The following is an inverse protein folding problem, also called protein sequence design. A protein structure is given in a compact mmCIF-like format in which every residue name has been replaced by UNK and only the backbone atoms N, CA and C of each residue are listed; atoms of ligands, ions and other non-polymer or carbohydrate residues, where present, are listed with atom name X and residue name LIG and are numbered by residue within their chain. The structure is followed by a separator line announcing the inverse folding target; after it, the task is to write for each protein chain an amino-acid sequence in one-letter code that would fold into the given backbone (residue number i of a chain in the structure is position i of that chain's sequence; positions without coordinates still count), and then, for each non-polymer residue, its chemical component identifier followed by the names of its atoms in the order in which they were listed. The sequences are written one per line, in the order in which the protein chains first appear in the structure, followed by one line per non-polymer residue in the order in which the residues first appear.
data_IF_320665904731
#
_entry.id   IF_320665904731
#
_cell.length_a   1.000
_cell.length_b   1.000
_cell.length_c   1.000
_cell.angle_alpha   90.00
_cell.angle_beta   90.00
_cell.angle_gamma   90.00
#
_symmetry.space_group_name_H-M   'P 1'
#
loop_
_entity.id
_entity.type
_entity.pdbx_description
1 polymer ?
#
# COMPACT_ATOMS: atom_id res chain seq x y z
N UNK A 1 -25.94 22.54 -32.87
CA UNK A 1 -24.95 22.21 -32.36
C UNK A 1 -24.69 20.82 -31.36
N UNK A 2 -23.82 20.19 -31.83
CA UNK A 2 -23.70 18.97 -31.21
C UNK A 2 -22.17 18.99 -30.39
N UNK A 3 -22.27 18.73 -29.30
CA UNK A 3 -21.06 18.62 -28.53
C UNK A 3 -21.01 16.94 -28.66
N UNK A 4 -19.89 17.40 -29.36
CA UNK A 4 -19.23 15.99 -29.88
C UNK A 4 -17.68 16.26 -28.87
N UNK A 5 -18.13 15.65 -27.57
CA UNK A 5 -17.48 14.80 -26.26
C UNK A 5 -16.16 14.13 -26.92
N UNK A 6 -15.02 14.78 -26.87
CA UNK A 6 -13.79 14.27 -27.02
C UNK A 6 -13.54 13.23 -26.25
N UNK A 7 -14.11 11.79 -26.80
CA UNK A 7 -13.78 10.35 -26.05
C UNK A 7 -12.28 10.09 -26.10
N UNK A 8 -11.29 10.85 -25.27
CA UNK A 8 -9.43 10.20 -25.53
C UNK A 8 -9.83 8.94 -25.33
N UNK A 9 -9.54 8.06 -26.34
CA UNK A 9 -9.56 6.35 -26.50
C UNK A 9 -7.88 6.40 -25.68
N UNK A 10 -7.69 5.69 -24.98
CA UNK A 10 -7.01 5.02 -23.90
C UNK A 10 -6.35 3.82 -24.90
N UNK A 11 -5.36 3.35 -25.12
CA UNK A 11 -4.35 1.92 -25.22
C UNK A 11 -4.68 1.63 -23.91
N UNK A 12 -5.20 0.12 -23.94
CA UNK A 12 -4.82 -0.69 -22.33
C UNK A 12 -4.52 -1.93 -23.22
N UNK A 13 -3.41 -2.38 -22.97
CA UNK A 13 -2.45 -3.49 -23.08
C UNK A 13 -2.99 -4.37 -22.07
N UNK A 14 -2.71 -5.53 -22.61
CA UNK A 14 -3.13 -7.00 -21.71
C UNK A 14 -2.38 -8.06 -21.46
N UNK A 15 -1.43 -8.43 -20.79
CA UNK A 15 -0.51 -9.22 -20.79
C UNK A 15 -0.59 -10.60 -19.12
N UNK A 16 -0.55 -11.60 -19.92
CA UNK A 16 -1.12 -13.09 -19.08
C UNK A 16 0.52 -13.09 -18.11
N UNK A 17 1.89 -12.84 -18.88
CA UNK A 17 3.26 -12.63 -18.39
C UNK A 17 3.62 -11.59 -18.53
N UNK A 18 3.83 -10.22 -17.63
CA UNK A 18 4.61 -9.23 -17.52
C UNK A 18 5.64 -9.09 -18.66
N UNK A 19 5.93 -8.02 -19.02
CA UNK A 19 7.45 -8.01 -20.27
C UNK A 19 8.80 -7.74 -18.88
N UNK A 20 9.70 -7.71 -19.08
CA UNK A 20 11.17 -7.54 -18.19
C UNK A 20 11.05 -6.14 -17.98
N UNK A 21 10.84 -5.23 -19.17
CA UNK A 21 11.12 -3.69 -19.04
C UNK A 21 9.65 -3.16 -18.94
N UNK A 22 8.28 -4.11 -18.58
CA UNK A 22 7.02 -3.40 -17.76
C UNK A 22 7.39 -1.73 -17.71
N UNK A 23 8.19 -1.21 -16.82
CA UNK A 23 8.24 0.11 -16.71
C UNK A 23 9.34 0.53 -17.09
N UNK A 24 9.97 0.30 -18.31
CA UNK A 24 11.07 0.32 -19.27
C UNK A 24 11.55 2.42 -19.25
N UNK A 25 12.77 2.20 -19.27
CA UNK A 25 13.31 3.71 -19.10
C UNK A 25 12.20 4.52 -20.18
N UNK A 26 11.68 5.62 -19.83
CA UNK A 26 11.06 6.36 -20.43
C UNK A 26 11.88 7.84 -20.61
N UNK A 27 13.11 7.18 -20.56
CA UNK A 27 14.34 8.55 -20.21
C UNK A 27 14.86 9.17 -22.00
N UNK A 28 13.97 8.05 -22.92
CA UNK A 28 13.70 8.94 -24.32
C UNK A 28 12.98 9.64 -24.74
N UNK A 29 11.69 9.66 -24.03
CA UNK A 29 10.00 10.74 -24.72
C UNK A 29 9.34 11.64 -23.68
N UNK A 30 10.20 12.71 -23.76
CA UNK A 30 9.55 13.77 -23.15
C UNK A 30 8.19 13.87 -22.67
N UNK A 31 7.27 12.89 -23.72
CA UNK A 31 5.69 13.16 -24.42
C UNK A 31 4.57 12.10 -23.96
N UNK A 32 5.54 11.28 -22.85
CA UNK A 32 4.70 9.24 -22.63
C UNK A 32 4.33 9.68 -21.26
N UNK A 33 2.84 9.55 -21.67
CA UNK A 33 2.03 9.73 -20.39
C UNK A 33 2.49 8.45 -19.16
N UNK A 34 1.57 8.87 -17.90
CA UNK A 34 2.10 8.18 -16.74
C UNK A 34 1.76 6.76 -17.23
N UNK A 35 2.25 5.76 -16.99
CA UNK A 35 2.14 3.98 -16.97
C UNK A 35 1.67 3.79 -15.80
N UNK A 36 0.23 3.80 -15.54
CA UNK A 36 -0.45 2.93 -14.46
C UNK A 36 -0.67 1.26 -14.73
N UNK A 37 0.19 0.41 -14.10
CA UNK A 37 0.01 -1.37 -14.42
C UNK A 37 -0.83 -1.49 -13.59
N UNK A 38 -2.26 -2.22 -14.16
CA UNK A 38 -3.60 -2.46 -13.47
C UNK A 38 -3.19 -4.69 -13.32
N UNK A 39 -2.63 -4.92 -12.08
CA UNK A 39 -2.76 -6.25 -11.83
C UNK A 39 -4.32 -6.78 -11.73
N UNK A 40 -4.38 -8.21 -12.26
CA UNK A 40 -4.97 -9.33 -11.28
C UNK A 40 -4.76 -10.64 -10.62
N UNK A 41 -4.91 -10.58 -9.76
CA UNK A 41 -4.20 -12.40 -9.33
C UNK A 41 -5.43 -12.98 -9.07
N UNK A 42 -5.17 -14.49 -9.38
CA UNK A 42 -6.34 -15.20 -9.18
C UNK A 42 -5.89 -15.62 -7.77
N UNK A 43 -6.72 -15.84 -6.31
CA UNK A 43 -6.76 -15.75 -5.30
C UNK A 43 -6.87 -17.82 -5.10
N UNK A 44 -7.83 -18.30 -6.49
CA UNK A 44 -8.03 -19.52 -6.04
C UNK A 44 -7.73 -20.76 -6.77
N UNK A 45 -7.19 -22.03 -6.91
CA UNK A 45 -6.90 -23.15 -7.51
C UNK A 45 -8.36 -23.45 -8.11
N UNK A 46 -8.85 -22.70 -9.07
CA UNK A 46 -9.89 -23.81 -9.99
C UNK A 46 -10.56 -22.52 -11.20
N UNK A 47 -11.26 -22.64 -11.72
CA UNK A 47 -12.10 -21.63 -12.94
C UNK A 47 -12.56 -20.78 -12.07
N UNK A 48 -12.57 -19.32 -12.79
CA UNK A 48 -13.22 -18.22 -11.78
C UNK A 48 -14.66 -18.43 -11.94
N UNK A 49 -15.52 -18.49 -10.85
CA UNK A 49 -17.08 -17.95 -11.02
C UNK A 49 -17.31 -17.00 -11.14
N UNK A 50 -18.15 -16.75 -12.27
CA UNK A 50 -18.90 -15.87 -13.13
C UNK A 50 -20.03 -14.86 -11.52
N UNK A 51 -20.07 -15.59 -10.77
CA UNK A 51 -20.59 -14.91 -9.82
C UNK A 51 -20.05 -14.99 -7.98
N UNK A 52 -19.37 -15.49 -7.99
CA UNK A 52 -18.01 -15.04 -6.95
C UNK A 52 -16.76 -14.10 -7.61
N UNK A 53 -16.61 -13.92 -8.82
CA UNK A 53 -14.81 -13.12 -8.92
C UNK A 53 -14.80 -11.89 -8.18
N UNK A 54 -15.59 -11.46 -7.55
CA UNK A 54 -15.35 -10.48 -6.59
C UNK A 54 -14.26 -11.32 -5.18
N UNK A 55 -14.57 -12.48 -4.97
CA UNK A 55 -13.81 -13.07 -3.56
C UNK A 55 -12.71 -13.40 -4.25
N UNK A 56 -12.56 -14.20 -5.62
CA UNK A 56 -12.18 -14.74 -6.70
C UNK A 56 -10.91 -13.99 -7.12
N UNK A 57 -10.87 -13.03 -7.24
CA UNK A 57 -9.68 -12.18 -7.90
C UNK A 57 -9.50 -11.09 -7.18
N UNK A 58 -8.16 -10.83 -6.66
CA UNK A 58 -7.35 -10.04 -6.32
C UNK A 58 -6.97 -8.69 -7.28
N UNK A 59 -7.54 -7.36 -7.34
CA UNK A 59 -7.18 -6.56 -8.15
C UNK A 59 -6.24 -5.51 -7.18
N UNK A 60 -5.46 -4.79 -8.21
CA UNK A 60 -4.46 -3.37 -7.50
C UNK A 60 -3.58 -2.54 -8.88
N UNK A 61 -3.39 -1.91 -8.15
CA UNK A 61 -2.63 -1.20 -8.66
C UNK A 61 -0.53 -0.81 -9.05
N UNK A 62 -0.25 -0.99 -10.10
CA UNK A 62 1.35 -0.66 -9.60
C UNK A 62 1.64 0.87 -10.63
N UNK A 63 2.52 1.31 -9.65
CA UNK A 63 2.83 2.70 -10.27
C UNK A 63 4.28 3.02 -10.58
N UNK A 64 4.97 3.24 -11.57
CA UNK A 64 6.89 3.73 -11.85
C UNK A 64 7.33 3.54 -10.76
N UNK A 65 6.89 4.46 -9.64
CA UNK A 65 7.80 4.50 -8.57
C UNK A 65 7.45 3.78 -6.98
N UNK A 66 7.35 2.31 -8.27
CA UNK A 66 6.92 0.85 -6.55
C UNK A 66 7.55 1.51 -5.58
N UNK A 67 9.01 1.66 -5.42
CA UNK A 67 9.61 2.00 -3.95
C UNK A 67 9.00 3.13 -3.22
N UNK A 68 8.56 4.21 -3.46
CA UNK A 68 8.20 5.32 -3.11
C UNK A 68 6.80 5.12 -3.05
N UNK A 69 6.12 4.15 -3.55
CA UNK A 69 5.21 4.03 -3.11
C UNK A 69 4.81 2.55 -2.24
N UNK A 70 5.42 1.98 -2.28
CA UNK A 70 6.00 1.00 -0.86
C UNK A 70 6.08 1.28 0.68
N UNK A 71 7.12 2.44 0.58
CA UNK A 71 7.36 3.60 1.84
C UNK A 71 6.20 4.48 1.87
N UNK A 72 5.21 4.44 1.22
CA UNK A 72 3.96 5.21 1.77
C UNK A 72 2.85 4.52 2.29
N UNK A 73 2.56 3.21 1.13
CA UNK A 73 1.53 2.18 2.17
C UNK A 73 2.39 1.60 3.54
N UNK A 74 3.53 1.45 3.43
CA UNK A 74 4.30 0.72 4.46
C UNK A 74 3.87 1.92 6.21
N UNK A 75 4.18 3.49 5.84
CA UNK A 75 3.70 4.47 6.51
C UNK A 75 2.37 4.66 7.11
N UNK A 76 1.40 4.89 5.62
CA UNK A 76 0.01 5.35 5.85
C UNK A 76 -0.89 4.61 6.32
N UNK A 77 -0.84 2.95 5.96
CA UNK A 77 -1.87 1.71 6.05
C UNK A 77 -0.77 0.33 7.10
N UNK A 78 0.64 -0.07 6.60
CA UNK A 78 0.94 -1.19 7.63
C UNK A 78 1.27 -1.05 8.59
N UNK A 79 2.19 0.55 9.09
CA UNK A 79 2.24 0.99 10.08
C UNK A 79 0.91 0.99 11.23
N UNK A 80 -0.41 1.24 10.82
CA UNK A 80 -1.51 2.00 11.64
C UNK A 80 -1.97 0.48 11.64
N UNK A 81 -2.05 -0.25 10.57
CA UNK A 81 -3.06 -1.46 10.77
C UNK A 81 -1.67 -2.53 11.72
N UNK A 82 -0.71 -2.13 12.04
CA UNK A 82 0.06 -3.42 12.84
C UNK A 82 -0.04 -2.79 14.14
N UNK A 83 0.27 -1.54 14.68
CA UNK A 83 -0.05 -0.76 15.55
C UNK A 83 -1.11 -0.87 16.25
N UNK A 84 -2.34 -0.97 15.74
CA UNK A 84 -3.91 -0.53 16.41
C UNK A 84 -3.63 -2.67 17.33
N UNK A 85 -3.83 -2.08 18.77
CA UNK A 85 -4.16 -2.99 19.75
C UNK A 85 -5.15 -3.89 19.52
N UNK A 86 -6.24 -3.51 18.48
CA UNK A 86 -7.16 -3.82 18.14
C UNK A 86 -7.06 -5.26 17.56
N UNK A 87 -6.17 -4.88 16.85
CA UNK A 87 -5.74 -6.41 15.67
C UNK A 87 -4.94 -6.79 15.82
N UNK A 88 -4.05 -6.56 17.21
CA UNK A 88 -2.99 -7.31 17.97
C UNK A 88 -3.45 -8.28 19.07
N UNK A 89 -5.01 -7.90 19.32
CA UNK A 89 -5.63 -8.98 20.43
C UNK A 89 -5.46 -10.27 20.71
N UNK A 90 -5.29 -10.96 19.16
CA UNK A 90 -5.29 -12.36 19.64
C UNK A 90 -3.53 -12.71 19.29
N UNK A 91 -2.91 -11.66 19.63
CA UNK A 91 -1.16 -11.86 19.35
C UNK A 91 -0.84 -12.31 20.74
N UNK A 92 0.49 -13.06 21.14
CA UNK A 92 0.97 -13.23 22.18
C UNK A 92 2.13 -11.91 22.14
N UNK A 93 2.66 -11.82 23.35
CA UNK A 93 3.04 -10.17 23.73
C UNK A 93 4.69 -10.52 22.72
N UNK A 94 5.06 -11.56 22.89
CA UNK A 94 6.72 -11.61 22.23
C UNK A 94 6.29 -11.67 20.70
N UNK A 95 5.30 -12.05 19.93
CA UNK A 95 5.13 -12.04 18.53
C UNK A 95 5.09 -10.87 18.35
N UNK A 96 3.84 -9.50 19.08
CA UNK A 96 3.78 -8.28 18.71
C UNK A 96 4.89 -7.23 18.93
N UNK A 97 5.86 -7.91 19.99
CA UNK A 97 7.29 -6.80 19.94
C UNK A 97 7.98 -7.30 18.59
N UNK A 98 8.26 -8.59 17.96
CA UNK A 98 8.69 -9.34 17.27
C UNK A 98 8.27 -8.42 15.41
N UNK A 99 7.26 -8.67 15.39
CA UNK A 99 6.87 -8.03 14.36
C UNK A 99 7.14 -6.29 14.06
N UNK A 100 6.49 -5.67 15.08
CA UNK A 100 6.71 -4.40 15.34
C UNK A 100 8.53 -3.91 14.84
N UNK A 101 9.20 -4.66 15.86
CA UNK A 101 10.79 -4.43 15.70
C UNK A 101 11.24 -4.91 14.31
N UNK A 102 10.66 -6.07 13.71
CA UNK A 102 11.07 -6.33 12.24
C UNK A 102 10.20 -5.42 11.02
N UNK A 103 9.40 -4.59 11.37
CA UNK A 103 8.61 -3.78 10.46
C UNK A 103 9.31 -2.43 10.87
N UNK A 104 10.09 -1.98 11.61
CA UNK A 104 10.28 -1.05 12.24
C UNK A 104 11.90 -0.95 11.14
N UNK A 105 12.48 -2.27 11.28
CA UNK A 105 14.03 -2.08 10.97
C UNK A 105 14.03 -2.59 9.35
N UNK A 106 12.45 -3.05 9.17
CA UNK A 106 12.43 -3.15 7.24
C UNK A 106 12.38 -1.19 6.98
N UNK A 107 11.76 -0.70 7.18
CA UNK A 107 10.75 0.65 7.14
C UNK A 107 12.35 1.26 7.56
N UNK A 108 13.23 1.34 7.87
CA UNK A 108 14.46 2.28 8.11
C UNK A 108 15.26 1.87 6.97
N UNK A 109 15.42 0.14 6.48
CA UNK A 109 16.20 -0.23 5.18
C UNK A 109 15.40 0.52 4.31
N UNK A 110 14.34 0.18 3.63
CA UNK A 110 13.71 0.97 3.04
C UNK A 110 13.80 2.71 2.71
N UNK A 111 13.94 3.60 3.63
CA UNK A 111 13.96 4.51 3.24
C UNK A 111 15.70 5.02 3.39
N UNK A 112 16.57 4.20 3.69
CA UNK A 112 17.99 4.13 2.85
C UNK A 112 18.12 3.97 1.66
N UNK A 113 17.23 2.70 1.07
CA UNK A 113 17.53 2.36 -0.03
C UNK A 113 16.73 3.61 -1.06
N UNK A 114 15.56 4.40 -0.53
CA UNK A 114 14.96 5.13 -1.48
C UNK A 114 16.04 6.48 -1.53
N UNK A 115 16.61 6.80 -0.66
CA UNK A 115 17.86 8.01 -0.35
C UNK A 115 19.11 7.31 -1.64
N UNK A 116 19.62 6.30 -1.60
CA UNK A 116 20.72 5.66 -2.03
C UNK A 116 19.98 5.71 -3.57
N UNK A 117 18.44 5.24 -4.23
CA UNK A 117 18.58 5.31 -5.46
C UNK A 117 18.18 6.71 -5.67
N UNK A 118 18.20 7.80 -5.05
CA UNK A 118 17.89 9.25 -5.49
C UNK A 118 19.26 9.50 -5.15
N UNK A 119 20.29 9.30 -4.69
CA UNK A 119 22.03 9.53 -4.62
C UNK A 119 21.73 10.37 -3.51
N UNK A 120 21.51 10.09 -2.91
CA UNK A 120 21.23 10.90 -0.90
C UNK A 120 21.34 10.20 -0.56
N UNK A 121 21.72 10.75 1.36
CA UNK A 121 21.77 9.58 1.95
C UNK A 121 20.90 10.16 3.15
N UNK A 122 20.00 8.94 3.32
CA UNK A 122 18.88 9.42 3.67
C UNK A 122 18.81 8.65 5.22
N UNK A 123 18.45 9.24 6.58
CA UNK A 123 18.72 8.65 7.72
C UNK A 123 17.64 7.76 7.93
N UNK A 124 17.56 6.67 8.53
CA UNK A 124 15.89 6.27 9.42
C UNK A 124 16.21 7.43 10.56
N UNK A 125 14.35 7.94 10.43
CA UNK A 125 14.06 8.14 11.63
C UNK A 125 13.26 7.07 12.77
N UNK A 126 13.59 7.53 14.06
CA UNK A 126 13.00 6.92 14.94
C UNK A 126 11.40 6.92 14.61
N UNK A 127 11.11 5.89 14.81
CA UNK A 127 9.80 5.83 14.70
C UNK A 127 8.90 6.65 15.75
N UNK A 128 8.02 7.76 15.38
CA UNK A 128 7.13 8.15 15.86
C UNK A 128 6.37 7.89 16.96
N UNK A 129 6.76 7.47 17.94
CA UNK A 129 5.09 7.11 18.66
C UNK A 129 4.18 7.67 18.59
N UNK A 130 4.04 8.72 18.48
CA UNK A 130 2.65 9.19 17.64
C UNK A 130 1.56 7.99 17.19
N UNK A 131 2.39 7.67 16.21
CA UNK A 131 1.77 6.63 14.76
C UNK A 131 0.69 5.59 15.44
N UNK A 132 1.78 5.18 16.31
CA UNK A 132 1.05 3.93 17.24
C UNK A 132 0.09 4.34 18.02
N UNK A 133 0.16 5.55 18.86
CA UNK A 133 -0.48 6.10 20.12
C UNK A 133 -2.12 6.57 19.79
N UNK A 134 -1.84 6.91 18.40
CA UNK A 134 -3.23 7.96 17.36
C UNK A 134 -3.66 6.24 16.88
N UNK A 135 -3.31 5.52 16.71
CA UNK A 135 -4.22 4.19 16.47
C UNK A 135 -4.77 4.00 17.75
N UNK A 136 -4.21 3.49 18.85
CA UNK A 136 -4.64 3.53 20.09
C UNK A 136 -5.75 4.17 20.93
N UNK A 137 -5.59 5.29 20.43
CA UNK A 137 -6.12 6.57 21.37
C UNK A 137 -7.33 7.08 20.59
N UNK A 138 -7.86 6.74 19.42
CA UNK A 138 -8.82 6.13 18.82
C UNK A 138 -9.74 5.06 19.09
N UNK A 139 -9.08 4.47 20.33
CA UNK A 139 -10.27 3.18 20.85
C UNK A 139 -10.51 4.08 22.47
N UNK A 140 -10.05 4.84 22.71
CA UNK A 140 -10.32 5.36 23.92
C UNK A 140 -11.34 6.10 24.41
N UNK A 141 -12.03 6.90 22.84
CA UNK A 141 -12.44 8.01 22.70
C UNK A 141 -14.45 7.08 22.61
N UNK A 142 -14.36 6.45 22.95
CA UNK A 142 -15.57 5.55 22.43
C UNK A 142 -16.39 5.28 23.87
N UNK A 143 -15.72 4.82 24.95
CA UNK A 143 -16.04 4.37 26.02
C UNK A 143 -16.66 5.27 26.84
N UNK A 144 -16.53 6.45 26.51
CA UNK A 144 -16.51 7.71 27.67
C UNK A 144 -17.72 8.36 27.75
N UNK A 145 -19.16 8.16 26.92
CA UNK A 145 -20.39 8.57 26.59
C UNK A 145 -21.65 7.95 27.15
N UNK A 146 -20.99 6.87 28.11
CA UNK A 146 -22.19 6.04 28.31
C UNK A 146 -22.42 5.68 29.37
N UNK A 147 -22.02 6.82 30.18
CA UNK A 147 -21.96 6.49 32.37
C UNK A 147 -22.20 7.67 32.56
N UNK A 148 -23.44 8.52 32.23
CA UNK A 148 -24.44 9.36 32.85
C UNK A 148 -25.38 9.66 31.98
N UNK A 149 -26.65 7.78 32.82
CA UNK A 149 -28.05 8.22 32.78
C UNK A 149 -28.43 7.02 33.86
N UNK A 150 -28.45 7.33 35.30
CA UNK A 150 -29.21 6.33 35.80
C UNK A 150 -30.56 7.36 36.27
#
# INVERSE_FOLDING_TARGET
MTDHGDESSGIVDVYATPPANLFGDASKSKNMPPVTVLYLLKTVKGPISPTKFHEEIMSGTLEKNALDSLALMLRDVFVPLIGNPRNQQMWPEIVTTSIINNVHGFFSSLQITLGQTKGATCLPLPWDQAVMESAAKSSLQGDAFNSFSS
#
